data_IF_077934715989
#
_entry.id   IF_077934715989
#
_cell.length_a   1.000
_cell.length_b   1.000
_cell.length_c   1.000
_cell.angle_alpha   90.00
_cell.angle_beta   90.00
_cell.angle_gamma   90.00
#
_symmetry.space_group_name_H-M   'P 1'
#
loop_
_entity.id
_entity.type
_entity.pdbx_description
1 polymer ?
#
# COMPACT_ATOMS: atom_id res chain seq x y z
N UNK A 1 -8.12 -16.51 -47.85
CA UNK A 1 -7.52 -15.17 -46.96
C UNK A 1 -6.86 -15.15 -45.31
N UNK A 2 -6.15 -14.70 -45.33
CA UNK A 2 -5.03 -15.02 -44.25
C UNK A 2 -6.06 -14.52 -42.86
N UNK A 3 -5.90 -14.77 -41.45
CA UNK A 3 -6.38 -14.32 -40.64
C UNK A 3 -5.73 -13.12 -40.12
N UNK A 4 -4.89 -12.66 -40.38
CA UNK A 4 -4.54 -10.97 -40.21
C UNK A 4 -5.52 -10.15 -41.00
N UNK A 5 -6.17 -10.54 -41.97
CA UNK A 5 -6.97 -9.54 -42.94
C UNK A 5 -8.20 -8.98 -42.27
N UNK A 6 -8.45 -9.87 -40.80
CA UNK A 6 -9.68 -8.76 -40.39
C UNK A 6 -10.11 -8.47 -39.34
N UNK A 7 -8.88 -8.43 -38.49
CA UNK A 7 -8.17 -7.34 -37.67
C UNK A 7 -8.29 -5.56 -37.43
N UNK A 8 -8.82 -4.79 -36.72
CA UNK A 8 -9.05 -3.42 -37.04
C UNK A 8 -7.79 -2.90 -36.97
N UNK A 9 -7.95 -1.69 -38.49
CA UNK A 9 -6.52 -1.43 -38.56
C UNK A 9 -5.62 -0.79 -38.11
N UNK A 10 -5.41 -0.52 -36.59
CA UNK A 10 -4.67 -0.06 -35.55
C UNK A 10 -4.18 -0.72 -35.00
N UNK A 11 -4.47 -2.82 -35.32
CA UNK A 11 -3.70 -3.74 -35.07
C UNK A 11 -2.96 -4.47 -35.77
N UNK A 12 -2.73 -3.83 -37.19
CA UNK A 12 -2.37 -4.39 -38.32
C UNK A 12 -1.20 -3.08 -38.75
N UNK A 13 -1.30 -1.93 -38.43
CA UNK A 13 -0.05 -0.61 -38.57
C UNK A 13 1.04 -0.80 -37.74
N UNK A 14 2.21 -0.99 -37.63
CA UNK A 14 2.78 -0.35 -36.52
C UNK A 14 3.36 0.88 -36.19
N UNK A 15 3.12 1.86 -37.51
CA UNK A 15 3.65 3.17 -37.16
C UNK A 15 2.95 4.13 -36.54
N UNK A 16 1.36 3.96 -36.90
CA UNK A 16 0.40 4.76 -35.72
C UNK A 16 -0.16 3.89 -34.29
N UNK A 17 0.63 2.92 -34.14
CA UNK A 17 0.83 2.06 -32.53
C UNK A 17 2.10 2.83 -31.71
N UNK A 18 2.97 2.75 -32.53
CA UNK A 18 4.10 3.42 -32.18
C UNK A 18 4.11 4.93 -31.47
N UNK A 19 3.22 5.24 -32.84
CA UNK A 19 2.75 7.25 -32.19
C UNK A 19 2.27 7.32 -30.97
N UNK A 20 0.82 6.57 -30.72
CA UNK A 20 0.33 6.44 -29.68
C UNK A 20 0.78 6.06 -28.35
N UNK A 21 1.99 5.23 -28.42
CA UNK A 21 2.96 4.73 -27.58
C UNK A 21 3.12 5.75 -26.88
N UNK A 22 4.36 6.44 -28.15
CA UNK A 22 4.74 7.70 -27.20
C UNK A 22 4.25 8.95 -26.65
N UNK A 23 2.71 8.54 -27.79
CA UNK A 23 2.02 9.99 -26.93
C UNK A 23 1.67 9.27 -25.58
N UNK A 24 1.27 8.02 -25.36
CA UNK A 24 1.05 8.00 -23.83
C UNK A 24 2.17 7.90 -22.66
N UNK A 25 3.37 7.36 -23.10
CA UNK A 25 4.43 7.97 -22.20
C UNK A 25 4.52 9.14 -22.10
N UNK A 26 4.50 10.10 -23.11
CA UNK A 26 4.63 11.76 -22.70
C UNK A 26 3.82 12.34 -21.85
N UNK A 27 2.45 11.56 -21.59
CA UNK A 27 1.35 11.65 -20.92
C UNK A 27 1.75 11.77 -19.20
N UNK A 28 2.27 10.20 -18.88
CA UNK A 28 2.90 9.78 -18.00
C UNK A 28 4.00 10.75 -17.60
N UNK A 29 5.09 10.94 -18.41
CA UNK A 29 6.15 11.79 -18.30
C UNK A 29 5.65 13.25 -17.72
N UNK A 30 4.56 14.19 -18.34
CA UNK A 30 3.95 15.44 -17.86
C UNK A 30 2.88 15.09 -16.68
N UNK A 31 2.38 14.55 -16.45
CA UNK A 31 1.78 14.04 -15.14
C UNK A 31 3.15 13.92 -14.26
N UNK A 32 3.70 13.57 -14.27
CA UNK A 32 4.81 13.42 -13.65
C UNK A 32 5.62 15.00 -12.77
N UNK A 33 6.08 15.35 -13.99
CA UNK A 33 6.80 16.68 -13.99
C UNK A 33 5.94 17.51 -13.41
N UNK A 34 4.53 17.56 -14.36
CA UNK A 34 3.76 18.54 -13.82
C UNK A 34 2.89 18.70 -12.10
N UNK A 35 3.04 17.74 -11.85
CA UNK A 35 2.76 16.86 -10.08
C UNK A 35 3.84 17.21 -9.38
N UNK A 36 4.98 17.12 -9.82
CA UNK A 36 5.99 17.44 -8.81
C UNK A 36 6.40 18.91 -8.81
N UNK A 37 6.01 19.61 -9.57
CA UNK A 37 6.34 20.97 -9.70
C UNK A 37 4.86 21.93 -8.62
N UNK A 38 3.96 20.99 -8.98
CA UNK A 38 2.57 21.28 -8.22
C UNK A 38 2.97 20.91 -6.71
N UNK A 39 3.20 20.07 -6.04
CA UNK A 39 3.20 19.94 -5.18
C UNK A 39 4.89 20.24 -4.29
N UNK A 40 5.74 20.61 -5.30
CA UNK A 40 6.88 21.83 -5.21
C UNK A 40 6.16 23.08 -4.72
N UNK A 41 5.76 23.25 -5.44
CA UNK A 41 4.97 24.79 -4.98
C UNK A 41 4.16 24.96 -3.85
N UNK A 42 3.65 24.15 -3.18
CA UNK A 42 2.88 24.43 -2.30
C UNK A 42 3.48 23.25 -1.05
N UNK A 43 4.78 22.97 -0.92
CA UNK A 43 5.18 22.53 -0.03
C UNK A 43 5.72 23.30 1.18
N UNK A 44 5.33 23.29 2.42
CA UNK A 44 6.19 23.86 3.27
C UNK A 44 6.70 22.95 4.47
N UNK A 45 8.29 23.27 4.70
CA UNK A 45 9.34 22.49 4.79
C UNK A 45 9.13 21.88 6.78
N UNK A 46 8.15 22.79 7.28
CA UNK A 46 7.92 23.15 8.83
C UNK A 46 7.03 21.80 9.00
N UNK A 47 6.32 21.31 7.93
CA UNK A 47 5.51 20.51 8.36
C UNK A 47 5.83 18.78 7.80
N UNK A 48 5.15 17.84 8.25
CA UNK A 48 5.39 16.17 8.03
C UNK A 48 4.71 16.53 6.33
N UNK A 49 5.51 15.74 5.81
CA UNK A 49 4.92 16.02 4.04
C UNK A 49 3.84 14.76 3.85
N UNK A 50 3.39 13.80 4.89
CA UNK A 50 1.96 13.25 4.96
C UNK A 50 0.93 13.85 5.19
N UNK A 51 0.91 15.36 5.60
CA UNK A 51 -0.07 16.02 6.24
C UNK A 51 -0.23 17.04 4.83
N UNK A 52 0.55 16.97 4.22
CA UNK A 52 0.57 17.99 2.99
C UNK A 52 -0.09 17.27 1.72
N UNK A 53 -0.76 16.38 1.58
CA UNK A 53 -1.37 15.60 0.47
C UNK A 53 -0.22 15.32 -0.24
N UNK A 54 0.90 15.06 -0.22
CA UNK A 54 2.19 14.82 -1.23
C UNK A 54 2.18 12.97 -1.23
N UNK A 55 2.09 12.90 -2.37
CA UNK A 55 2.93 11.77 -2.75
C UNK A 55 3.71 11.52 -3.95
N UNK A 56 4.36 12.53 -4.95
CA UNK A 56 5.89 12.11 -5.40
C UNK A 56 7.00 12.65 -4.69
N UNK A 57 6.85 13.80 -4.04
CA UNK A 57 8.27 14.27 -2.97
C UNK A 57 8.81 13.28 -1.89
N UNK A 58 7.40 12.40 -1.46
CA UNK A 58 7.69 11.22 -0.59
C UNK A 58 8.61 10.04 -1.13
N UNK A 59 8.26 9.94 -2.70
CA UNK A 59 9.10 8.96 -3.52
C UNK A 59 10.73 9.35 -4.03
N UNK A 60 10.86 10.82 -3.85
CA UNK A 60 11.75 11.54 -4.24
C UNK A 60 12.73 11.29 -3.09
N UNK A 61 11.98 12.11 -1.92
CA UNK A 61 12.98 11.94 -0.51
C UNK A 61 13.15 10.54 -0.15
N UNK A 62 13.10 9.43 -0.53
CA UNK A 62 13.13 8.16 -0.36
C UNK A 62 14.66 7.64 -0.88
N UNK A 63 14.50 7.94 -2.36
CA UNK A 63 15.27 7.45 -3.12
C UNK A 63 16.99 8.45 -3.26
N UNK A 64 16.64 9.26 -1.86
CA UNK A 64 17.66 10.72 -2.01
C UNK A 64 18.62 11.04 -3.55
N UNK A 65 17.52 11.45 -4.07
CA UNK A 65 18.21 12.14 -5.28
C UNK A 65 18.99 11.68 -6.30
N UNK A 66 20.02 11.10 -5.46
CA UNK A 66 21.51 10.42 -6.33
C UNK A 66 21.54 9.03 -6.41
N UNK A 67 20.90 8.08 -5.22
CA UNK A 67 20.99 6.78 -5.00
C UNK A 67 20.13 5.38 -6.28
N UNK A 68 19.10 6.12 -6.38
CA UNK A 68 18.51 5.95 -7.81
C UNK A 68 19.12 5.85 -8.93
N UNK A 69 19.54 6.28 -9.43
CA UNK A 69 20.65 6.44 -10.61
C UNK A 69 21.70 5.24 -10.23
N UNK A 70 22.33 5.11 -9.22
CA UNK A 70 23.65 4.30 -9.13
C UNK A 70 23.09 2.77 -8.34
N UNK A 71 21.56 2.41 -8.13
CA UNK A 71 20.76 1.80 -7.75
C UNK A 71 20.28 1.23 -8.89
N UNK A 72 19.72 1.39 -10.17
CA UNK A 72 19.77 1.84 -11.40
C UNK A 72 20.75 0.82 -12.74
N UNK A 73 22.14 1.68 -12.37
CA UNK A 73 22.82 1.43 -13.03
C UNK A 73 23.75 0.35 -12.43
N UNK A 74 23.91 -0.05 -11.63
CA UNK A 74 25.40 -0.70 -10.75
C UNK A 74 24.44 -1.84 -10.07
N UNK A 75 23.44 -1.48 -9.11
CA UNK A 75 22.94 -2.79 -8.21
C UNK A 75 21.67 -3.26 -8.50
N UNK A 76 21.30 -4.01 -9.99
CA UNK A 76 20.29 -4.86 -10.12
C UNK A 76 19.56 -4.17 -10.86
N UNK A 77 19.48 -3.29 -11.06
CA UNK A 77 18.57 -2.35 -12.08
C UNK A 77 17.19 -1.81 -11.22
N UNK A 78 16.34 -1.23 -11.61
CA UNK A 78 14.53 -1.03 -11.47
C UNK A 78 13.74 -1.65 -11.64
N UNK A 79 12.58 -2.04 -11.49
CA UNK A 79 11.59 -3.15 -12.05
C UNK A 79 10.80 -2.37 -13.59
N UNK A 80 11.07 -2.85 -14.40
CA UNK A 80 10.67 -2.05 -15.70
C UNK A 80 9.03 -2.93 -16.34
N UNK A 81 8.41 -1.82 -15.88
CA UNK A 81 6.79 -2.57 -16.71
C UNK A 81 6.63 -2.98 -18.16
N UNK A 82 7.59 -2.58 -18.81
CA UNK A 82 7.84 -2.95 -20.23
C UNK A 82 8.68 -4.01 -20.70
N UNK A 83 8.92 -4.82 -20.00
CA UNK A 83 9.52 -6.24 -20.42
C UNK A 83 8.87 -7.20 -21.31
N UNK A 84 9.51 -7.81 -21.82
CA UNK A 84 9.04 -8.44 -22.92
C UNK A 84 8.13 -9.85 -22.28
N UNK A 85 6.80 -9.59 -21.74
CA UNK A 85 6.29 -10.89 -21.17
C UNK A 85 4.30 -10.86 -21.07
N UNK A 86 4.31 -9.36 -20.46
CA UNK A 86 2.87 -9.08 -20.85
C UNK A 86 1.99 -9.97 -20.22
N UNK A 87 2.13 -10.27 -19.01
CA UNK A 87 1.29 -11.61 -18.34
C UNK A 87 1.20 -10.64 -16.59
N UNK A 88 2.38 -9.11 -16.70
CA UNK A 88 2.73 -8.61 -15.30
C UNK A 88 1.66 -7.33 -15.09
N UNK A 89 0.51 -7.21 -15.74
CA UNK A 89 -0.50 -5.66 -15.55
C UNK A 89 -0.72 -6.02 -14.29
N UNK A 90 -1.18 -7.36 -13.56
CA UNK A 90 -2.42 -7.98 -12.62
C UNK A 90 -2.04 -7.80 -11.56
N UNK A 91 -0.46 -8.10 -11.06
CA UNK A 91 0.27 -8.27 -9.73
C UNK A 91 1.04 -7.38 -9.06
N UNK A 92 1.37 -6.38 -10.03
CA UNK A 92 2.01 -4.58 -9.33
C UNK A 92 0.99 -4.14 -8.60
N UNK A 93 -0.30 -3.97 -9.10
CA UNK A 93 -0.89 -3.43 -8.69
C UNK A 93 -1.51 -3.28 -7.22
N UNK A 94 -1.80 -4.75 -7.14
CA UNK A 94 -2.30 -5.39 -5.75
C UNK A 94 -1.33 -5.81 -4.75
N UNK A 95 0.03 -5.76 -5.36
CA UNK A 95 1.34 -6.02 -4.22
C UNK A 95 1.69 -4.77 -3.94
N UNK A 96 1.92 -3.28 -5.26
CA UNK A 96 1.55 -1.94 -4.42
C UNK A 96 1.21 -1.29 -3.62
N UNK A 97 -0.20 -1.94 -3.36
CA UNK A 97 -1.28 -1.86 -2.56
C UNK A 97 -0.89 -2.50 -0.76
N UNK A 98 -0.31 -3.58 -1.15
CA UNK A 98 0.00 -4.35 -0.07
C UNK A 98 1.71 -3.70 0.39
N UNK A 99 1.95 -3.21 -0.22
CA UNK A 99 3.37 -3.12 0.20
C UNK A 99 3.16 -1.34 0.89
N UNK A 100 2.39 -0.75 -0.02
CA UNK A 100 2.67 0.68 0.62
C UNK A 100 1.60 0.63 2.04
N UNK A 101 0.48 -0.37 2.09
CA UNK A 101 -0.09 -0.26 3.14
C UNK A 101 0.75 -0.94 4.57
N UNK A 102 1.44 -1.66 4.17
CA UNK A 102 2.11 -2.64 4.98
C UNK A 102 4.24 -2.35 5.45
N UNK A 103 4.47 -2.03 4.79
CA UNK A 103 6.24 -1.62 4.49
C UNK A 103 6.61 -0.13 5.18
N UNK A 104 7.34 -0.48 6.00
CA UNK A 104 7.84 0.60 6.73
C UNK A 104 9.41 0.91 6.44
N UNK A 105 9.64 0.41 5.53
CA UNK A 105 11.20 0.45 5.24
C UNK A 105 11.38 1.33 3.96
N UNK A 106 10.84 0.54 2.67
CA UNK A 106 10.56 1.32 1.55
C UNK A 106 9.81 2.46 1.02
N UNK A 107 8.58 2.37 2.61
CA UNK A 107 8.00 3.70 2.81
C UNK A 107 8.02 3.77 3.96
N UNK A 108 9.03 5.18 3.74
CA UNK A 108 9.46 5.39 5.43
C UNK A 108 8.27 6.03 6.12
N UNK A 109 7.86 5.65 7.25
CA UNK A 109 7.25 6.35 7.91
C UNK A 109 7.26 7.75 8.51
N UNK A 110 8.21 8.01 8.26
CA UNK A 110 9.15 9.80 8.05
C UNK A 110 7.95 10.23 6.86
N UNK A 111 8.22 9.95 5.99
CA UNK A 111 7.53 10.50 4.69
C UNK A 111 5.74 10.44 4.53
N UNK A 112 5.51 8.90 4.45
CA UNK A 112 4.65 9.00 4.46
C UNK A 112 3.06 8.48 5.32
N UNK A 113 3.91 8.86 6.99
CA UNK A 113 3.19 8.80 8.04
C UNK A 113 3.19 7.08 8.24
N UNK A 114 2.36 7.03 9.55
CA UNK A 114 2.44 5.69 9.92
C UNK A 114 1.25 4.70 9.32
N UNK A 115 1.83 3.19 9.55
CA UNK A 115 1.24 2.41 8.41
C UNK A 115 0.01 2.12 9.57
N UNK A 116 -1.41 1.61 9.66
CA UNK A 116 -2.41 1.58 10.52
C UNK A 116 -2.04 0.20 11.40
N UNK A 117 -1.10 -0.90 11.48
CA UNK A 117 -0.56 -1.46 12.34
C UNK A 117 0.28 -0.74 13.46
N UNK A 118 1.19 0.32 12.87
CA UNK A 118 1.92 1.27 13.40
C UNK A 118 0.93 2.51 14.33
N UNK A 119 0.29 3.03 14.08
CA UNK A 119 -0.81 3.98 14.93
C UNK A 119 -1.20 2.98 15.73
N UNK A 120 -1.60 1.99 15.51
CA UNK A 120 -2.69 0.93 16.34
C UNK A 120 -1.40 0.60 17.52
N UNK A 121 -0.43 0.28 17.42
CA UNK A 121 0.32 -0.16 17.73
C UNK A 121 1.39 1.40 19.17
N UNK A 122 1.37 1.98 18.01
CA UNK A 122 1.71 4.13 18.78
C UNK A 122 0.65 4.35 20.06
N UNK A 123 -0.45 4.05 19.61
CA UNK A 123 -1.92 4.23 20.91
C UNK A 123 -1.80 3.15 22.16
N UNK A 124 -1.72 1.96 21.79
CA UNK A 124 -1.39 1.39 23.01
C UNK A 124 -0.13 1.49 23.64
N UNK A 125 1.16 2.03 23.34
CA UNK A 125 2.50 2.28 23.46
C UNK A 125 2.04 3.63 24.36
N UNK A 126 1.70 4.31 23.92
CA UNK A 126 1.25 6.57 24.69
C UNK A 126 0.61 5.72 26.12
N UNK A 127 -0.47 5.08 25.84
CA UNK A 127 -1.50 4.91 27.34
C UNK A 127 -0.93 4.03 28.08
N UNK A 128 0.17 3.00 28.06
CA UNK A 128 1.17 2.19 28.86
C UNK A 128 1.84 2.99 29.52
N UNK A 129 2.51 3.92 28.37
CA UNK A 129 3.72 4.82 29.07
C UNK A 129 3.11 6.24 30.08
N UNK A 130 1.60 6.56 29.91
CA UNK A 130 1.19 7.56 30.49
C UNK A 130 0.66 6.81 31.91
N UNK A 131 0.05 5.20 31.60
CA UNK A 131 -0.13 4.99 32.91
C UNK A 131 0.78 4.50 34.70
N UNK A 132 1.61 3.74 33.54
CA UNK A 132 3.29 3.73 34.06
C UNK A 132 3.55 4.78 35.00
N UNK A 133 3.38 6.48 34.14
CA UNK A 133 3.96 7.27 34.92
C UNK A 133 2.58 7.60 35.76
N UNK A 134 1.93 7.52 35.86
CA UNK A 134 0.49 7.26 37.00
C UNK A 134 0.95 6.22 38.03
N UNK A 135 1.52 5.70 37.86
CA UNK A 135 2.11 4.34 39.13
C UNK A 135 1.64 3.09 38.67
N UNK A 136 1.19 2.85 37.42
CA UNK A 136 0.42 1.83 36.80
C UNK A 136 1.13 0.53 37.16
N UNK A 137 0.71 -0.84 37.56
CA UNK A 137 1.73 -1.57 37.33
C UNK A 137 1.22 -2.62 35.60
N UNK A 138 2.14 -1.91 34.69
CA UNK A 138 1.47 -2.33 33.24
C UNK A 138 1.70 -4.09 32.91
N UNK A 139 2.41 -4.77 33.89
CA UNK A 139 2.91 -5.95 34.02
C UNK A 139 1.72 -6.88 34.45
N UNK A 140 1.44 -6.35 35.29
CA UNK A 140 -0.33 -6.92 36.28
C UNK A 140 -1.75 -6.21 36.09
N UNK A 141 -1.86 -5.47 35.54
CA UNK A 141 -2.94 -4.72 35.42
C UNK A 141 -3.79 -5.57 34.08
N UNK A 142 -4.81 -6.12 35.02
CA UNK A 142 -6.19 -7.19 34.51
C UNK A 142 -7.12 -6.16 33.95
N UNK A 143 -7.27 -6.33 32.20
CA UNK A 143 -8.45 -5.71 31.76
C UNK A 143 -9.91 -6.55 32.25
N UNK A 144 -10.83 -5.98 31.59
CA UNK A 144 -12.09 -6.24 31.86
C UNK A 144 -12.40 -7.98 31.25
N UNK A 145 -11.78 -8.23 30.45
CA UNK A 145 -12.20 -9.61 29.65
C UNK A 145 -11.14 -10.65 30.38
N UNK A 146 -10.39 -10.43 31.18
CA UNK A 146 -9.60 -11.17 32.07
C UNK A 146 -7.82 -11.33 31.91
N UNK A 147 -7.78 -10.74 30.28
CA UNK A 147 -6.61 -10.75 29.92
C UNK A 147 -5.99 -9.63 30.67
N UNK A 148 -4.61 -9.74 30.26
CA UNK A 148 -3.87 -8.05 30.53
C UNK A 148 -4.12 -6.73 29.73
N UNK A 149 -4.19 -5.52 30.52
CA UNK A 149 -4.98 -4.44 29.73
C UNK A 149 -3.37 -3.89 29.01
N UNK A 150 -2.48 -3.75 29.37
CA UNK A 150 -1.60 -3.41 28.46
C UNK A 150 -0.36 -4.85 27.39
N UNK A 151 -0.66 -5.75 28.19
CA UNK A 151 0.39 -6.34 28.22
C UNK A 151 -0.23 -7.94 27.59
N UNK A 152 0.03 -8.64 26.76
CA UNK A 152 -0.42 -10.47 27.00
C UNK A 152 0.49 -10.90 26.18
N UNK A 153 0.20 -12.13 26.15
CA UNK A 153 0.93 -12.89 25.05
C UNK A 153 0.28 -13.34 23.95
N UNK A 154 1.22 -13.39 23.16
CA UNK A 154 0.90 -14.22 21.22
C UNK A 154 0.24 -15.17 21.87
N UNK A 155 -0.12 -15.85 20.38
CA UNK A 155 -0.57 -17.78 20.62
C UNK A 155 0.31 -18.20 20.56
N UNK A 156 2.21 -17.90 20.25
CA UNK A 156 3.57 -18.50 20.36
C UNK A 156 3.94 -18.29 21.37
N UNK A 157 3.31 -17.49 22.22
CA UNK A 157 4.43 -16.84 23.77
C UNK A 157 5.01 -15.55 23.79
N UNK A 158 5.36 -15.01 22.74
CA UNK A 158 5.57 -13.92 22.79
C UNK A 158 5.07 -12.54 23.36
N UNK A 159 5.73 -11.81 24.14
CA UNK A 159 5.22 -10.32 24.73
C UNK A 159 4.74 -9.71 23.94
N UNK A 160 3.25 -8.72 24.13
CA UNK A 160 3.07 -8.36 22.54
C UNK A 160 1.94 -7.37 23.59
N UNK A 161 1.27 -5.84 22.81
CA UNK A 161 0.61 -5.22 23.31
C UNK A 161 -0.75 -5.79 23.66
N UNK A 162 -1.68 -5.25 24.47
CA UNK A 162 -3.50 -5.69 24.75
C UNK A 162 -3.89 -5.11 23.57
N UNK A 163 -5.23 -5.34 24.35
CA UNK A 163 -6.69 -5.21 23.64
C UNK A 163 -6.80 -5.31 22.04
N UNK A 164 -7.24 -4.45 21.42
CA UNK A 164 -7.42 -4.78 19.89
C UNK A 164 -6.20 -4.84 19.02
N UNK A 165 -5.07 -4.23 19.09
CA UNK A 165 -3.72 -4.10 18.93
C UNK A 165 -3.11 -5.34 18.61
N UNK A 166 -3.92 -6.51 19.57
CA UNK A 166 -3.07 -8.13 19.41
C UNK A 166 -2.93 -8.67 18.33
N UNK A 167 -3.92 -8.00 17.57
CA UNK A 167 -3.96 -8.43 16.08
C UNK A 167 -2.25 -8.00 15.22
N UNK A 168 -1.78 -6.63 15.94
CA UNK A 168 -1.01 -6.36 15.03
C UNK A 168 0.74 -6.28 15.80
N UNK A 169 1.11 -7.32 16.38
CA UNK A 169 1.91 -7.78 17.09
C UNK A 169 2.95 -8.01 16.12
N UNK A 170 3.15 -8.47 15.18
CA UNK A 170 4.15 -8.27 14.05
C UNK A 170 4.54 -6.94 13.59
N UNK A 171 3.87 -6.04 13.80
CA UNK A 171 4.82 -4.93 13.63
C UNK A 171 5.88 -4.46 14.22
N UNK A 172 7.09 -4.31 13.02
CA UNK A 172 8.36 -3.93 13.89
C UNK A 172 8.67 -2.45 13.06
N UNK A 173 9.05 -1.36 14.50
CA UNK A 173 9.30 0.02 13.91
C UNK A 173 10.59 0.27 14.76
N UNK A 174 10.82 1.44 14.23
CA UNK A 174 12.37 1.66 15.09
C UNK A 174 12.67 2.35 16.38
N UNK A 175 10.90 2.98 16.33
CA UNK A 175 10.88 3.75 17.90
C UNK A 175 10.87 2.43 18.57
N UNK A 176 10.30 0.88 18.24
CA UNK A 176 9.77 -0.15 19.30
C UNK A 176 10.75 -0.86 19.67
N UNK A 177 11.71 -1.03 18.08
CA UNK A 177 12.50 -2.37 18.55
C UNK A 177 13.68 -2.08 20.00
N UNK A 178 14.09 -1.30 20.22
CA UNK A 178 14.71 -1.55 21.52
C UNK A 178 14.35 -1.36 22.65
N UNK A 179 12.88 -1.93 22.42
CA UNK A 179 11.80 -2.21 23.98
C UNK A 179 11.63 -3.66 23.56
N UNK A 180 12.03 -4.40 22.53
CA UNK A 180 11.97 -5.84 22.38
C UNK A 180 13.38 -6.74 22.99
N UNK A 181 13.62 -7.70 23.07
CA UNK A 181 13.68 -8.90 23.57
C UNK A 181 13.72 -10.07 22.60
N UNK A 182 14.29 -10.86 23.36
CA UNK A 182 14.16 -12.35 22.56
C UNK A 182 12.55 -13.23 22.81
N UNK A 183 11.95 -12.76 23.93
CA UNK A 183 10.83 -13.30 24.18
C UNK A 183 9.31 -12.04 23.39
N UNK A 184 9.89 -11.09 22.73
CA UNK A 184 8.65 -10.10 22.59
C UNK A 184 8.88 -8.59 23.40
N UNK A 185 7.98 -8.09 23.68
CA UNK A 185 8.13 -6.80 24.71
C UNK A 185 9.10 -7.09 25.88
N UNK A 186 9.96 -6.37 26.49
CA UNK A 186 10.96 -6.41 27.63
C UNK A 186 10.44 -5.75 28.74
N UNK A 187 9.81 -6.13 29.49
CA UNK A 187 8.98 -5.61 30.68
C UNK A 187 10.16 -5.22 32.18
N UNK A 188 11.53 -5.25 31.28
CA UNK A 188 12.24 -4.51 32.07
C UNK A 188 12.84 -2.90 31.52
N UNK A 189 12.70 -3.15 30.29
CA UNK A 189 13.18 -1.87 29.37
C UNK A 189 12.00 -0.85 29.46
N UNK A 190 10.98 -1.53 29.40
CA UNK A 190 9.55 -0.83 29.55
C UNK A 190 9.32 0.25 30.51
N UNK A 191 9.86 -0.34 31.86
CA UNK A 191 9.99 0.48 32.98
C UNK A 191 11.48 1.41 33.34
N UNK A 192 12.26 1.30 32.57
CA UNK A 192 13.39 1.95 32.45
C UNK A 192 13.74 2.76 31.39
N UNK A 193 13.52 2.19 30.40
CA UNK A 193 14.46 2.58 29.40
C UNK A 193 13.73 3.57 27.84
N UNK A 194 12.74 3.58 27.86
CA UNK A 194 11.79 4.31 27.42
C UNK A 194 12.35 5.59 27.43
N UNK A 195 12.74 6.30 26.13
CA UNK A 195 12.89 7.91 25.65
C UNK A 195 11.79 8.52 25.39
N UNK A 196 12.08 10.14 25.74
CA UNK A 196 10.86 10.62 25.05
C UNK A 196 10.42 10.83 23.96
N UNK A 197 11.91 11.02 22.59
CA UNK A 197 11.85 10.89 21.74
C UNK A 197 10.55 9.49 21.44
N UNK A 198 10.82 8.33 21.86
CA UNK A 198 9.62 6.95 21.67
C UNK A 198 8.34 7.53 21.78
N UNK A 199 7.98 8.26 23.19
CA UNK A 199 6.77 9.15 23.23
C UNK A 199 6.46 9.83 22.86
N UNK A 200 6.83 10.80 21.84
CA UNK A 200 6.83 11.77 20.89
C UNK A 200 6.12 11.06 19.60
N UNK A 201 6.79 10.49 19.15
CA UNK A 201 7.00 9.39 17.90
C UNK A 201 5.89 8.72 17.60
N UNK A 202 5.52 8.25 19.45
CA UNK A 202 4.18 7.67 19.65
C UNK A 202 2.81 8.22 19.60
N UNK A 203 3.14 9.23 20.20
CA UNK A 203 1.86 9.89 19.82
C UNK A 203 1.18 10.73 18.72
N UNK A 204 2.35 11.26 17.94
CA UNK A 204 2.38 11.46 16.45
C UNK A 204 1.85 10.54 15.68
N UNK A 205 2.18 9.44 16.00
CA UNK A 205 1.30 7.79 15.12
C UNK A 205 0.25 7.72 15.33
N UNK A 206 -0.29 7.97 16.52
CA UNK A 206 -1.35 7.56 17.21
C UNK A 206 -2.51 8.70 16.34
N UNK A 207 -2.01 9.75 16.56
CA UNK A 207 -2.64 10.86 16.00
C UNK A 207 -2.67 10.97 14.50
N UNK A 208 -2.03 10.88 14.02
CA UNK A 208 -1.72 10.62 12.46
C UNK A 208 -2.12 9.39 11.64
N UNK A 209 -2.87 8.14 12.35
CA UNK A 209 -3.73 7.10 11.76
C UNK A 209 -4.30 7.62 10.53
N UNK A 210 -3.97 6.54 9.94
CA UNK A 210 -4.51 6.62 8.45
C UNK A 210 -5.92 6.28 7.82
N UNK A 211 -6.80 7.10 8.86
CA UNK A 211 -8.30 7.16 8.85
C UNK A 211 -8.39 8.46 8.51
N UNK A 212 -9.70 8.10 8.04
CA UNK A 212 -10.22 9.79 7.34
C UNK A 212 -11.41 9.65 5.78
N UNK A 213 -12.65 10.64 6.13
CA UNK A 213 -13.28 10.79 4.77
C UNK A 213 -12.85 10.97 3.60
N UNK A 214 -13.81 10.65 2.63
CA UNK A 214 -13.32 11.00 0.83
C UNK A 214 -13.29 12.58 0.81
N UNK A 215 -13.83 13.64 1.94
CA UNK A 215 -13.68 15.36 2.14
C UNK A 215 -12.88 15.19 2.66
N UNK A 216 -11.66 14.12 2.96
CA UNK A 216 -10.24 14.85 3.80
C UNK A 216 -10.19 15.39 4.96
N UNK A 217 -11.42 14.88 6.37
CA UNK A 217 -11.64 14.53 7.23
C UNK A 217 -11.08 13.77 7.43
N UNK A 218 -9.86 14.12 8.87
CA UNK A 218 -8.95 12.82 9.16
C UNK A 218 -10.11 12.78 10.33
N UNK A 219 -9.42 11.72 11.00
CA UNK A 219 -9.88 10.81 12.29
C UNK A 219 -11.00 9.42 11.60
N UNK A 220 -12.08 9.32 12.84
CA UNK A 220 -13.02 8.36 12.99
C UNK A 220 -13.72 8.62 11.56
N UNK A 221 -15.19 7.54 11.24
CA UNK A 221 -15.97 7.97 10.48
C UNK A 221 -17.18 9.01 11.85
N UNK A 222 -16.66 9.17 12.64
CA UNK A 222 -17.99 9.99 13.68
C UNK A 222 -17.32 10.90 13.34
N UNK A 223 -15.85 11.30 13.27
CA UNK A 223 -14.98 12.66 13.88
C UNK A 223 -15.73 14.19 13.25
N UNK A 224 -16.12 14.96 14.18
CA UNK A 224 -16.43 16.60 13.55
C UNK A 224 -15.65 17.19 12.24
N UNK A 225 -15.88 18.15 11.49
CA UNK A 225 -14.86 18.83 10.85
C UNK A 225 -14.00 19.39 11.38
N UNK A 226 -12.74 18.93 11.95
CA UNK A 226 -11.61 19.84 12.18
C UNK A 226 -10.79 19.61 11.50
N UNK A 227 -9.62 18.37 11.37
CA UNK A 227 -8.70 18.37 10.55
C UNK A 227 -8.70 17.95 8.90
N UNK A 228 -7.97 18.46 8.33
CA UNK A 228 -7.93 18.66 6.94
C UNK A 228 -6.72 17.37 6.96
N UNK A 229 -6.89 16.04 6.86
CA UNK A 229 -6.05 14.74 6.71
C UNK A 229 -6.02 13.88 6.14
N UNK A 230 -6.03 12.94 5.00
CA UNK A 230 -6.34 11.83 4.89
C UNK A 230 -4.64 11.30 4.05
N UNK A 231 -3.76 10.13 4.92
CA UNK A 231 -2.76 9.43 4.50
C UNK A 231 -2.34 9.02 3.33
N UNK A 232 -1.47 9.72 2.85
CA UNK A 232 -0.90 9.07 1.04
C UNK A 232 -1.08 7.55 1.11
N UNK A 233 -0.56 6.94 2.28
CA UNK A 233 -1.23 5.83 2.24
C UNK A 233 -2.04 5.01 1.82
N UNK A 234 -3.15 5.78 2.54
CA UNK A 234 -4.72 5.69 2.17
C UNK A 234 -5.03 5.71 0.59
N UNK A 235 -4.57 6.88 0.09
CA UNK A 235 -4.87 6.82 -1.19
C UNK A 235 -3.71 6.09 -2.16
N UNK A 236 -2.66 5.74 -2.04
CA UNK A 236 -1.95 4.86 -2.83
C UNK A 236 -2.54 3.75 -2.64
N UNK A 237 -2.81 3.08 -1.45
CA UNK A 237 -3.19 2.25 -1.33
C UNK A 237 -5.41 1.64 -2.23
N UNK A 238 -5.69 2.25 -1.93
CA UNK A 238 -6.96 2.37 -2.87
C UNK A 238 -6.96 2.86 -4.10
N UNK A 239 -6.25 3.64 -4.53
CA UNK A 239 -5.77 3.86 -5.99
C UNK A 239 -5.22 2.87 -6.59
N UNK A 240 -4.19 2.22 -6.66
CA UNK A 240 -3.66 1.03 -6.81
C UNK A 240 -4.55 -0.18 -6.77
N UNK A 241 -5.15 -0.40 -5.76
CA UNK A 241 -6.26 -1.55 -5.46
C UNK A 241 -7.53 -1.03 -6.63
N UNK A 242 -7.80 -0.51 -7.26
CA UNK A 242 -8.75 -0.25 -8.03
C UNK A 242 -8.15 0.22 -9.40
N UNK A 243 -7.12 0.38 -9.82
CA UNK A 243 -6.30 -0.21 -11.08
C UNK A 243 -6.53 -1.36 -11.42
N UNK A 244 -5.42 -2.54 -10.33
CA UNK A 244 -5.37 -3.61 -10.14
C UNK A 244 -6.51 -4.45 -10.38
N UNK A 245 -7.76 -3.90 -9.59
CA UNK A 245 -8.86 -4.52 -10.23
C UNK A 245 -9.33 -4.51 -11.57
N UNK A 246 -9.22 -3.42 -12.28
CA UNK A 246 -9.70 -3.15 -13.47
C UNK A 246 -8.76 -3.91 -14.41
N UNK A 247 -7.65 -3.30 -14.20
CA UNK A 247 -6.59 -4.31 -15.14
C UNK A 247 -6.77 -6.16 -15.00
N UNK A 248 -7.09 -6.15 -13.85
CA UNK A 248 -7.57 -8.03 -13.85
C UNK A 248 -8.27 -8.15 -14.86
N UNK A 249 -9.77 -7.62 -14.54
CA UNK A 249 -10.83 -7.46 -15.60
C UNK A 249 -10.65 -7.31 -16.75
N UNK A 250 -9.74 -5.80 -17.12
CA UNK A 250 -9.18 -5.81 -18.50
C UNK A 250 -8.33 -7.24 -19.01
N UNK A 251 -7.52 -8.02 -18.25
CA UNK A 251 -6.89 -9.17 -18.69
C UNK A 251 -7.83 -10.09 -18.68
N UNK A 252 -8.68 -10.57 -18.02
CA UNK A 252 -9.44 -11.70 -18.57
C UNK A 252 -10.66 -11.70 -19.69
N UNK A 253 -11.00 -10.13 -19.72
CA UNK A 253 -11.66 -9.94 -20.89
C UNK A 253 -11.03 -10.11 -22.39
N UNK A 254 -9.50 -9.76 -22.09
CA UNK A 254 -8.79 -9.56 -23.67
C UNK A 254 -8.42 -11.07 -23.76
N UNK A 255 -7.93 -11.57 -22.48
CA UNK A 255 -7.41 -13.31 -22.59
C UNK A 255 -8.54 -13.86 -23.41
N UNK A 256 -9.97 -13.96 -22.66
CA UNK A 256 -10.66 -14.44 -22.99
C UNK A 256 -11.11 -14.41 -24.75
N UNK A 257 -11.21 -13.00 -25.01
CA UNK A 257 -11.16 -12.28 -26.64
C UNK A 257 -10.23 -13.27 -27.06
N UNK A 258 -8.87 -13.03 -26.51
CA UNK A 258 -8.12 -13.58 -27.91
C UNK A 258 -7.91 -15.10 -27.61
N UNK A 259 -7.94 -16.19 -26.95
CA UNK A 259 -8.71 -17.21 -27.49
C UNK A 259 -9.57 -17.89 -28.33
N UNK A 260 -10.25 -17.11 -28.16
CA UNK A 260 -12.02 -17.27 -28.57
C UNK A 260 -11.36 -16.79 -30.42
N UNK A 261 -10.95 -15.74 -30.61
CA UNK A 261 -10.56 -14.92 -31.75
C UNK A 261 -9.47 -15.98 -32.11
N UNK A 262 -8.47 -16.81 -31.65
CA UNK A 262 -7.53 -17.45 -31.90
C UNK A 262 -8.31 -18.97 -32.46
N UNK A 263 -8.93 -19.62 -31.92
CA UNK A 263 -9.71 -20.40 -32.09
C UNK A 263 -11.35 -19.98 -33.37
N UNK A 264 -11.65 -18.85 -33.56
CA UNK A 264 -12.33 -18.53 -34.70
C UNK A 264 -13.65 -18.53 -34.25
N UNK A 265 -14.55 -18.27 -33.01
CA UNK A 265 -15.95 -18.68 -32.79
C UNK A 265 -15.96 -16.69 -32.02
N UNK A 266 -15.11 -16.04 -32.00
CA UNK A 266 -15.29 -14.79 -31.57
C UNK A 266 -16.37 -14.03 -31.77
N UNK A 267 -17.04 -14.20 -32.89
CA UNK A 267 -17.97 -13.90 -33.51
C UNK A 267 -19.08 -14.26 -33.32
N UNK A 268 -19.27 -15.40 -32.54
CA UNK A 268 -20.71 -16.16 -32.54
C UNK A 268 -20.45 -17.62 -32.74
N UNK A 269 -21.49 -18.52 -32.35
CA UNK A 269 -21.78 -19.79 -32.87
C UNK A 269 -21.79 -19.95 -34.39
N UNK A 270 -21.53 -21.02 -35.02
CA UNK A 270 -21.74 -21.75 -36.66
C UNK A 270 -23.15 -22.06 -36.10
N UNK A 271 -24.19 -21.46 -36.82
CA UNK A 271 -25.64 -22.54 -37.02
C UNK A 271 -25.58 -23.50 -37.74
N UNK A 272 -24.67 -23.91 -38.83
CA UNK A 272 -24.26 -24.89 -39.19
C UNK A 272 -23.69 -26.41 -38.88
N UNK A 273 -23.12 -25.39 -37.81
CA UNK A 273 -21.72 -26.39 -36.93
C UNK A 273 -22.21 -26.09 -35.30
N UNK A 274 -23.27 -26.70 -34.74
CA UNK A 274 -23.05 -26.32 -33.13
C UNK A 274 -22.73 -27.45 -32.09
N UNK A 275 -21.28 -27.21 -31.95
CA UNK A 275 -20.37 -27.91 -30.89
C UNK A 275 -21.58 -29.03 -30.10
N UNK A 276 -22.35 -28.37 -29.05
CA UNK A 276 -22.97 -28.83 -28.23
C UNK A 276 -23.81 -30.09 -29.24
N UNK A 277 -24.66 -30.07 -30.35
CA UNK A 277 -25.52 -30.55 -30.55
C UNK A 277 -24.87 -32.06 -31.01
N UNK A 278 -23.50 -32.16 -31.52
CA UNK A 278 -22.59 -33.58 -31.61
C UNK A 278 -22.04 -33.89 -29.99
N UNK A 279 -22.27 -33.70 -29.02
CA UNK A 279 -22.01 -34.33 -27.77
C UNK A 279 -23.07 -35.27 -27.44
N UNK A 280 -23.57 -36.18 -26.63
CA UNK A 280 -23.97 -37.35 -25.95
C UNK A 280 -24.73 -36.45 -24.81
N UNK A 281 -26.40 -36.61 -24.69
CA UNK A 281 -26.83 -35.44 -23.50
C UNK A 281 -26.13 -36.33 -22.64
N UNK A 282 -26.51 -35.38 -21.96
CA UNK A 282 -25.90 -35.60 -20.16
C UNK A 282 -26.68 -36.86 -19.39
N UNK A 283 -27.63 -36.99 -19.32
CA UNK A 283 -28.32 -37.91 -18.90
C UNK A 283 -28.86 -39.61 -19.95
#
# INVERSE_FOLDING_TARGET
MSALARKPLRVRLAHPFSCWRGAKAGLIVFWAGAMNLFEVAHFVPEKPMYEQGLILLPHLATLGAFLLVFKALYFGGVYDTWAPGGGDGLYPGFIACCFVWFNNTAYPSEFYGPTGPEASQAQAFTFLVRDQRLGANVGSAQGPTGLGKYLMRSPTGEVIFGGETMRFWDLRAPWLEPLRGPNGLDLSRLKKDIQPWQERRSAEYMTHAPLGSLNSVGGVATEINAVNYVSPRSWLATSHFVLGFFFFVGHLWHAGRARAAAAGFEKGIDRDFEPVLSMTPLN
#
